data_IF_770064685387
#
_entry.id   IF_770064685387
#
_cell.length_a   1.000
_cell.length_b   1.000
_cell.length_c   1.000
_cell.angle_alpha   90.00
_cell.angle_beta   90.00
_cell.angle_gamma   90.00
#
_symmetry.space_group_name_H-M   'P 1'
#
loop_
_entity.id
_entity.type
_entity.pdbx_description
1 polymer ?
#
# COMPACT_ATOMS: atom_id res chain seq x y z
N UNK A 1 13.71 -9.78 31.65
CA UNK A 1 13.40 -9.52 31.05
C UNK A 1 13.09 -8.87 31.03
N UNK A 2 12.92 -9.17 30.90
CA UNK A 2 12.50 -8.51 30.44
C UNK A 2 12.08 -7.90 29.92
N UNK A 3 12.28 -8.08 30.21
CA UNK A 3 11.84 -7.79 29.41
C UNK A 3 11.45 -7.42 28.78
N UNK A 4 11.05 -7.62 29.12
CA UNK A 4 10.89 -6.94 28.78
C UNK A 4 10.71 -6.64 27.65
N UNK A 5 9.92 -6.65 27.99
CA UNK A 5 9.62 -6.59 27.42
C UNK A 5 9.02 -6.02 26.66
N UNK A 6 8.76 -5.74 27.25
CA UNK A 6 8.29 -5.27 26.44
C UNK A 6 8.83 -4.87 26.38
N UNK A 7 8.53 -4.60 27.26
CA UNK A 7 8.58 -3.96 26.60
C UNK A 7 8.41 -3.57 25.09
N UNK A 8 8.31 -4.36 24.96
CA UNK A 8 8.08 -4.18 23.53
C UNK A 8 7.62 -3.45 23.13
N UNK A 9 6.13 -3.45 23.75
CA UNK A 9 5.54 -3.16 23.37
C UNK A 9 4.91 -1.61 23.30
N UNK A 10 5.98 -1.23 24.00
CA UNK A 10 6.00 0.51 23.80
C UNK A 10 6.99 0.47 22.81
N UNK A 11 8.02 -0.53 21.98
CA UNK A 11 8.67 -0.34 20.65
C UNK A 11 7.75 -0.48 19.85
N UNK A 12 6.71 -1.02 19.65
CA UNK A 12 5.21 -1.25 18.68
C UNK A 12 4.68 0.04 18.65
N UNK A 13 4.26 0.71 19.86
CA UNK A 13 3.57 1.88 19.94
C UNK A 13 4.81 3.04 19.47
N UNK A 14 6.04 2.80 19.36
CA UNK A 14 6.90 3.86 18.99
C UNK A 14 7.13 4.15 17.50
N UNK A 15 5.98 2.90 17.09
CA UNK A 15 6.61 2.59 15.30
C UNK A 15 5.65 3.52 14.27
N UNK A 16 6.57 4.46 13.71
CA UNK A 16 5.47 5.18 12.82
C UNK A 16 6.36 5.01 11.50
N UNK A 17 5.64 4.41 10.42
CA UNK A 17 5.81 4.33 9.24
C UNK A 17 6.00 5.60 8.47
N UNK A 18 7.47 5.33 7.46
CA UNK A 18 7.76 7.14 6.91
C UNK A 18 7.63 6.59 5.57
N UNK A 19 7.50 5.25 4.76
CA UNK A 19 7.40 4.91 3.55
C UNK A 19 5.74 3.67 3.17
N UNK A 20 5.11 3.55 2.42
CA UNK A 20 3.73 2.92 1.89
C UNK A 20 4.15 2.72 0.54
N UNK A 21 3.73 0.92 0.73
CA UNK A 21 4.08 0.69 -0.67
C UNK A 21 2.51 0.40 -1.13
N UNK A 22 2.11 0.40 -2.18
CA UNK A 22 0.52 0.33 -2.22
C UNK A 22 0.05 -0.36 -3.80
N UNK A 23 -0.77 -1.07 -3.89
CA UNK A 23 -0.94 -1.46 -5.04
C UNK A 23 -2.67 -1.10 -4.88
N UNK A 24 -3.22 -0.12 -6.32
CA UNK A 24 -4.54 -0.25 -6.36
C UNK A 24 -5.35 -0.52 -7.71
N UNK A 25 -6.31 -0.73 -7.74
CA UNK A 25 -6.73 -1.82 -9.04
C UNK A 25 -8.07 -0.80 -9.22
N UNK A 26 -8.39 -1.07 -10.42
CA UNK A 26 -9.22 -0.61 -11.08
C UNK A 26 -10.95 -1.33 -10.59
N UNK A 27 -10.21 -3.09 -10.41
CA UNK A 27 -11.67 -3.41 -9.96
C UNK A 27 -10.79 -4.83 -9.29
N UNK A 28 -11.69 -5.81 -9.10
CA UNK A 28 -11.06 -7.32 -8.94
C UNK A 28 -10.44 -7.49 -10.32
N UNK A 29 -8.56 -8.42 -10.43
CA UNK A 29 -8.31 -8.75 -11.21
C UNK A 29 -8.34 -7.81 -12.76
N UNK A 30 -8.44 -6.15 -12.44
CA UNK A 30 -8.37 -5.12 -12.88
C UNK A 30 -6.61 -4.57 -13.50
N UNK A 31 -7.07 -3.63 -13.89
CA UNK A 31 -6.09 -2.51 -13.73
C UNK A 31 -4.77 -2.45 -12.60
N UNK A 32 -3.90 -2.86 -12.85
CA UNK A 32 -3.05 -2.52 -11.58
C UNK A 32 -2.58 -1.05 -11.50
N UNK A 33 -2.12 -0.91 -10.17
CA UNK A 33 -1.19 0.48 -10.51
C UNK A 33 -0.49 0.02 -8.76
N UNK A 34 0.86 0.29 -9.09
CA UNK A 34 1.88 0.06 -7.93
C UNK A 34 2.26 1.35 -7.65
N UNK A 35 2.39 2.01 -6.27
CA UNK A 35 3.24 3.42 -5.71
C UNK A 35 3.95 3.40 -4.15
N UNK A 36 4.11 4.37 -4.47
CA UNK A 36 4.97 4.49 -3.06
C UNK A 36 4.98 5.63 -2.77
N UNK A 37 4.84 6.06 -1.20
CA UNK A 37 4.61 7.08 -0.51
C UNK A 37 4.82 7.74 0.70
N UNK A 38 5.14 8.79 0.97
CA UNK A 38 5.47 9.14 2.33
C UNK A 38 4.18 9.54 3.44
N UNK A 39 3.02 9.50 2.48
CA UNK A 39 2.07 9.81 3.42
C UNK A 39 0.84 9.60 2.48
N UNK A 40 0.42 7.87 3.05
CA UNK A 40 -0.99 7.33 2.24
C UNK A 40 -2.23 7.76 2.07
N UNK A 41 -3.17 8.77 3.11
CA UNK A 41 -4.29 9.04 3.10
C UNK A 41 -3.75 10.51 1.81
N UNK A 42 -3.11 11.32 1.80
CA UNK A 42 -2.91 12.13 1.22
C UNK A 42 -2.77 11.81 -0.64
N UNK A 43 -2.43 10.95 -0.27
CA UNK A 43 -1.65 10.46 -1.63
C UNK A 43 -3.23 9.60 -2.19
N UNK A 44 -4.29 8.88 -1.41
CA UNK A 44 -4.85 8.65 -1.61
C UNK A 44 -6.34 9.37 -2.40
N UNK A 45 -6.15 10.36 -1.04
CA UNK A 45 -6.99 11.47 -1.82
C UNK A 45 -6.40 12.03 -3.19
N UNK A 46 -5.19 12.73 -3.11
CA UNK A 46 -4.81 13.15 -4.79
C UNK A 46 -5.53 12.00 -5.85
N UNK A 47 -5.24 10.51 -5.46
CA UNK A 47 -6.00 9.28 -6.68
C UNK A 47 -7.41 9.98 -6.46
N UNK A 48 -8.10 9.92 -5.82
CA UNK A 48 -9.65 10.10 -5.63
C UNK A 48 -9.95 10.85 -6.68
N UNK A 49 -9.24 12.26 -6.48
CA UNK A 49 -9.15 13.59 -7.04
C UNK A 49 -8.96 13.20 -8.48
N UNK A 50 -8.48 12.49 -9.30
CA UNK A 50 -7.53 12.39 -10.41
C UNK A 50 -6.30 12.73 -10.83
N UNK A 51 -5.91 13.44 -9.70
CA UNK A 51 -4.72 14.20 -9.67
C UNK A 51 -3.35 12.76 -8.82
N UNK A 52 -2.08 13.27 -8.52
CA UNK A 52 -0.81 12.37 -8.51
C UNK A 52 -0.68 11.84 -9.74
N UNK A 53 -0.72 10.79 -10.53
CA UNK A 53 -0.89 10.20 -11.39
C UNK A 53 -2.20 10.49 -12.43
N UNK A 54 -1.54 10.04 -14.22
CA UNK A 54 -2.06 10.26 -15.46
C UNK A 54 -2.85 8.96 -15.50
N UNK A 55 -1.71 8.03 -15.10
CA UNK A 55 -2.43 6.72 -15.05
C UNK A 55 -3.44 6.12 -14.23
N UNK A 56 -3.60 6.55 -13.18
CA UNK A 56 -4.73 6.47 -12.11
C UNK A 56 -5.77 7.09 -12.73
N UNK A 57 -5.64 8.32 -13.20
CA UNK A 57 -7.00 9.04 -14.05
C UNK A 57 -7.56 8.38 -15.40
N UNK A 58 -6.81 7.73 -16.10
CA UNK A 58 -7.09 7.73 -17.43
C UNK A 58 -7.93 6.21 -17.23
N UNK A 59 -7.42 5.04 -16.09
CA UNK A 59 -7.74 4.18 -15.76
C UNK A 59 -8.73 4.00 -14.56
N UNK A 60 -9.69 4.92 -14.25
CA UNK A 60 -9.83 4.84 -13.16
C UNK A 60 -9.40 3.78 -11.83
N UNK A 61 -8.24 3.53 -11.69
CA UNK A 61 -7.64 2.29 -10.68
C UNK A 61 -7.59 3.33 -9.08
N UNK A 62 -8.98 3.34 -8.85
CA UNK A 62 -8.67 3.56 -6.90
C UNK A 62 -9.00 3.15 -5.89
N UNK A 63 -8.93 2.03 -6.47
CA UNK A 63 -9.37 0.96 -4.97
C UNK A 63 -8.05 0.60 -4.63
N UNK A 64 -7.83 0.61 -3.44
CA UNK A 64 -6.35 0.25 -2.36
C UNK A 64 -7.25 -1.47 -1.83
N UNK A 65 -5.95 -2.10 -3.20
CA UNK A 65 -5.79 -3.77 -2.81
C UNK A 65 -4.72 -4.15 -1.98
N UNK A 66 -3.61 -3.67 -1.84
CA UNK A 66 -2.72 -3.91 -0.96
C UNK A 66 -1.93 -3.04 -0.41
N UNK A 67 -1.29 -3.07 0.36
CA UNK A 67 -0.44 -1.89 1.14
C UNK A 67 0.37 -2.83 2.59
N UNK A 68 1.61 -1.82 2.35
CA UNK A 68 2.95 -2.51 3.25
C UNK A 68 3.39 -1.19 3.69
N UNK A 69 3.87 -1.65 5.24
CA UNK A 69 4.45 -0.14 6.21
C UNK A 69 5.92 -0.35 6.05
N UNK A 70 6.60 1.07 5.67
CA UNK A 70 8.38 0.74 6.73
C UNK A 70 8.54 1.88 7.34
N UNK A 71 9.48 1.40 7.78
CA UNK A 71 9.68 2.56 9.28
C UNK A 71 10.86 3.37 8.20
N UNK A 72 11.57 3.50 7.41
CA UNK A 72 12.36 4.17 6.22
C UNK A 72 11.72 4.40 4.99
N UNK A 73 11.65 5.53 4.12
CA UNK A 73 10.68 5.44 3.03
C UNK A 73 11.96 5.14 2.19
N UNK A 74 13.13 4.84 2.17
CA UNK A 74 14.14 4.29 0.99
C UNK A 74 13.80 2.54 1.07
N UNK A 75 13.45 1.93 1.87
CA UNK A 75 13.56 0.75 1.82
C UNK A 75 11.94 0.48 0.95
N UNK A 76 11.15 1.06 1.52
CA UNK A 76 9.52 1.36 0.71
C UNK A 76 9.78 1.13 -1.00
N UNK A 77 10.63 2.47 -1.24
CA UNK A 77 11.15 2.98 -2.17
C UNK A 77 11.74 1.17 -3.47
N UNK A 78 12.26 0.85 -2.40
CA UNK A 78 13.33 -0.09 -2.85
C UNK A 78 12.24 -1.62 -3.41
N UNK A 79 11.38 -1.61 -2.23
CA UNK A 79 10.07 -2.18 -2.74
C UNK A 79 8.88 -2.49 -3.58
N UNK A 80 8.47 -0.86 -3.64
CA UNK A 80 7.96 -0.29 -5.03
C UNK A 80 9.20 -0.90 -6.22
N UNK A 81 10.00 -0.25 -6.57
CA UNK A 81 10.71 -0.28 -7.57
C UNK A 81 10.65 -1.93 -8.01
N UNK A 82 10.89 -3.11 -7.34
CA UNK A 82 11.01 -4.30 -6.90
C UNK A 82 9.57 -5.16 -7.56
N UNK A 83 8.26 -4.54 -7.02
CA UNK A 83 7.45 -5.09 -7.45
C UNK A 83 6.53 -4.79 -8.81
N UNK A 84 6.94 -3.70 -9.00
CA UNK A 84 6.50 -2.84 -10.42
C UNK A 84 7.50 -3.81 -11.35
N UNK A 85 8.73 -4.45 -11.27
CA UNK A 85 9.23 -4.91 -12.09
C UNK A 85 8.27 -6.61 -12.21
N UNK A 86 8.00 -7.31 -11.28
CA UNK A 86 7.31 -8.33 -11.52
C UNK A 86 6.44 -8.49 -12.59
N UNK A 87 5.75 -9.82 -12.82
CA UNK A 87 4.80 -10.03 -13.89
C UNK A 87 3.65 -10.34 -13.37
N UNK A 88 2.92 -9.88 -13.79
CA UNK A 88 1.55 -9.27 -13.45
C UNK A 88 0.85 -10.83 -12.28
N UNK A 89 1.29 -12.06 -12.73
CA UNK A 89 0.79 -13.55 -11.53
C UNK A 89 1.18 -12.76 -10.05
N UNK A 90 2.19 -12.57 -10.02
CA UNK A 90 2.90 -12.58 -9.00
C UNK A 90 2.32 -11.18 -8.12
N UNK A 91 2.01 -10.14 -8.94
CA UNK A 91 0.85 -9.26 -8.06
C UNK A 91 -0.27 -9.54 -7.74
N UNK A 92 -0.70 -10.32 -8.47
CA UNK A 92 -1.73 -10.94 -8.12
C UNK A 92 -1.80 -11.76 -6.89
N UNK A 93 -1.15 -13.00 -6.88
CA UNK A 93 -0.66 -13.36 -5.72
C UNK A 93 -0.31 -12.31 -4.44
N UNK A 94 0.31 -11.60 -4.80
CA UNK A 94 0.70 -10.65 -3.57
C UNK A 94 -0.86 -10.09 -2.83
N UNK A 95 -1.32 -9.47 -3.72
CA UNK A 95 -2.81 -8.89 -3.44
C UNK A 95 -3.83 -10.24 -2.77
N UNK A 96 -3.92 -11.55 -3.45
CA UNK A 96 -4.69 -12.26 -2.80
C UNK A 96 -4.17 -13.09 -1.81
N UNK A 97 -3.02 -12.91 -1.02
CA UNK A 97 -2.37 -13.60 -0.06
C UNK A 97 -2.90 -12.79 1.29
N UNK A 98 -2.98 -11.35 1.00
CA UNK A 98 -4.03 -10.62 1.63
C UNK A 98 -5.39 -10.33 2.05
N UNK A 99 -5.70 -10.30 0.75
CA UNK A 99 -6.80 -9.25 0.59
C UNK A 99 -7.80 -10.32 -0.38
N UNK A 100 -8.11 -11.70 -0.36
CA UNK A 100 -8.63 -12.53 -1.40
C UNK A 100 -9.98 -12.02 -2.05
N UNK A 101 -10.65 -11.18 -1.28
CA UNK A 101 -11.49 -10.46 -2.49
C UNK A 101 -11.51 -9.34 -2.74
N UNK A 102 -10.17 -8.44 -3.13
CA UNK A 102 -9.96 -7.37 -3.68
C UNK A 102 -10.87 -6.28 -3.01
N UNK A 103 -10.91 -6.30 -1.32
CA UNK A 103 -11.75 -4.93 -0.76
C UNK A 103 -10.93 -3.74 -1.12
N UNK A 104 -11.50 -2.49 -0.96
CA UNK A 104 -10.75 -1.48 -0.98
C UNK A 104 -10.73 -1.08 0.29
N UNK A 105 -9.43 -1.45 0.79
CA UNK A 105 -9.12 -1.23 2.04
C UNK A 105 -8.67 0.08 2.95
N UNK A 106 -9.15 1.08 2.40
CA UNK A 106 -9.12 2.27 2.52
C UNK A 106 -10.26 2.33 3.22
N UNK A 107 -11.57 1.86 3.04
CA UNK A 107 -12.98 1.90 3.66
C UNK A 107 -12.62 1.11 4.86
N UNK A 108 -12.10 0.34 5.20
CA UNK A 108 -11.41 0.00 6.94
C UNK A 108 -11.09 1.06 7.56
N UNK A 109 -9.98 1.19 6.79
CA UNK A 109 -9.78 2.80 8.05
C UNK A 109 -10.54 3.86 8.52
N UNK A 110 -11.82 3.93 7.66
CA UNK A 110 -12.41 5.52 7.79
C UNK A 110 -13.81 4.76 8.44
N UNK A 111 -13.56 3.78 9.20
CA UNK A 111 -14.40 3.26 10.44
C UNK A 111 -14.41 3.78 11.67
#
# INVERSE_FOLDING_TARGET
>A
MGGLDPPIQGNQAAFVPSGFVYILASERNGTLYVGVTSNLLDRMEQHSKGEGSAFVKKYDVTRLVWLEEYPLYADAVRRETAIKRWKRSWKLELIEKVNPTWKDLLEEWNK
#
